data_IF_025187084323
#
_entry.id   IF_025187084323
#
_cell.length_a   1.000
_cell.length_b   1.000
_cell.length_c   1.000
_cell.angle_alpha   90.00
_cell.angle_beta   90.00
_cell.angle_gamma   90.00
#
_symmetry.space_group_name_H-M   'P 1'
#
loop_
_entity.id
_entity.type
_entity.pdbx_description
1 polymer ?
#
# COMPACT_ATOMS: atom_id res chain seq x y z
N UNK A 1 23.62 -13.88 20.09
CA UNK A 1 22.94 -13.34 19.85
C UNK A 1 21.79 -13.79 19.02
N UNK A 2 20.53 -13.65 19.40
CA UNK A 2 19.56 -14.14 19.02
C UNK A 2 19.10 -12.82 17.67
N UNK A 3 19.26 -13.99 15.81
CA UNK A 3 18.70 -12.92 14.81
C UNK A 3 17.17 -12.95 15.00
N UNK A 4 16.91 -12.02 14.42
CA UNK A 4 15.08 -11.31 14.84
C UNK A 4 14.91 -10.58 13.48
N UNK A 5 13.60 -10.43 13.40
CA UNK A 5 13.15 -9.14 12.52
C UNK A 5 12.21 -9.04 13.33
N UNK A 6 11.64 -7.43 13.90
CA UNK A 6 10.58 -6.66 14.80
C UNK A 6 10.24 -5.76 14.40
N UNK A 7 9.09 -4.99 14.45
CA UNK A 7 8.53 -4.00 13.71
C UNK A 7 7.45 -3.38 15.16
N UNK A 8 7.85 -2.21 16.08
CA UNK A 8 7.53 -1.57 17.02
C UNK A 8 7.41 -0.54 16.53
N UNK A 9 5.53 -0.13 16.84
CA UNK A 9 5.00 1.44 16.89
C UNK A 9 4.30 1.36 17.32
N UNK A 10 4.59 2.58 18.05
CA UNK A 10 3.52 3.46 19.41
C UNK A 10 3.22 4.94 18.80
N UNK A 11 1.82 5.09 18.61
CA UNK A 11 2.27 6.90 17.95
C UNK A 11 0.72 7.00 18.75
N UNK A 12 0.56 7.90 19.85
CA UNK A 12 -0.83 8.04 20.35
C UNK A 12 -1.53 6.65 20.37
N UNK A 13 -2.52 6.46 19.75
CA UNK A 13 -3.44 4.95 19.57
C UNK A 13 -2.77 4.17 18.84
N UNK A 14 -2.25 4.50 17.67
CA UNK A 14 -1.77 3.62 17.01
C UNK A 14 -0.46 3.05 17.15
N UNK A 15 -0.81 1.18 17.26
CA UNK A 15 0.55 0.46 17.73
C UNK A 15 0.69 -0.78 16.81
N UNK A 16 1.83 -1.11 16.40
CA UNK A 16 1.90 -2.44 15.81
C UNK A 16 2.87 -2.62 16.30
N UNK A 17 3.25 -4.66 16.43
CA UNK A 17 4.51 -5.30 16.88
C UNK A 17 4.52 -6.23 15.54
N UNK A 18 5.50 -6.47 14.69
CA UNK A 18 5.66 -7.30 13.97
C UNK A 18 7.17 -7.98 14.44
N UNK A 19 6.99 -9.13 15.10
CA UNK A 19 8.57 -9.90 15.28
C UNK A 19 8.13 -11.45 14.96
N UNK A 20 9.45 -11.56 14.27
CA UNK A 20 9.34 -12.87 13.53
C UNK A 20 11.50 -12.90 14.33
N UNK A 21 11.94 -14.53 15.14
CA UNK A 21 12.52 -14.64 15.79
C UNK A 21 12.99 -15.97 14.73
N UNK A 22 14.62 -15.44 14.55
CA UNK A 22 15.31 -15.90 13.67
C UNK A 22 16.14 -17.34 13.71
N UNK A 23 15.99 -18.61 13.46
CA UNK A 23 16.04 -19.56 13.97
C UNK A 23 17.04 -20.29 12.47
N UNK A 24 17.70 -21.41 12.97
CA UNK A 24 18.14 -22.55 12.17
C UNK A 24 17.55 -22.89 10.86
N UNK A 25 16.19 -22.82 11.11
CA UNK A 25 15.50 -23.94 10.40
C UNK A 25 14.69 -22.55 9.50
N UNK A 26 15.04 -20.82 9.94
CA UNK A 26 13.90 -20.51 9.51
C UNK A 26 14.69 -19.87 7.86
N UNK A 27 13.64 -19.98 7.04
CA UNK A 27 14.00 -19.55 5.90
C UNK A 27 13.81 -18.27 5.48
N UNK A 28 14.81 -18.19 4.22
CA UNK A 28 14.86 -16.80 3.62
C UNK A 28 13.76 -16.12 3.30
N UNK A 29 12.77 -17.11 2.90
CA UNK A 29 11.17 -16.71 2.50
C UNK A 29 10.60 -16.20 3.44
N UNK A 30 10.59 -16.42 4.49
CA UNK A 30 9.89 -16.46 5.94
C UNK A 30 10.15 -14.95 6.40
N UNK A 31 11.58 -14.84 6.27
CA UNK A 31 12.08 -13.09 6.36
C UNK A 31 11.82 -12.69 5.42
N UNK A 32 11.36 -13.07 4.45
CA UNK A 32 10.88 -11.75 2.77
C UNK A 32 9.30 -11.19 3.17
N UNK A 33 8.70 -12.34 3.73
CA UNK A 33 7.19 -12.67 4.34
C UNK A 33 7.30 -11.54 5.43
N UNK A 34 7.89 -11.22 6.42
CA UNK A 34 7.94 -10.57 7.53
C UNK A 34 8.51 -9.26 7.27
N UNK A 35 9.03 -9.01 6.23
CA UNK A 35 9.55 -7.72 5.76
C UNK A 35 8.19 -7.19 4.78
N UNK A 36 7.37 -7.64 4.07
CA UNK A 36 6.49 -7.62 2.90
C UNK A 36 5.46 -6.94 3.82
N UNK A 37 5.05 -8.05 4.68
CA UNK A 37 4.12 -7.36 5.96
C UNK A 37 4.55 -5.94 6.56
N UNK A 38 5.70 -5.71 7.27
CA UNK A 38 6.17 -4.48 7.36
C UNK A 38 5.85 -3.30 6.43
N UNK A 39 6.29 -3.55 5.32
CA UNK A 39 6.41 -2.43 4.04
C UNK A 39 4.56 -2.08 3.91
N UNK A 40 4.05 -3.53 4.05
CA UNK A 40 2.30 -2.67 3.74
C UNK A 40 1.68 -1.90 4.52
N UNK A 41 2.11 -1.88 6.05
CA UNK A 41 1.87 -1.23 6.76
C UNK A 41 2.29 0.22 6.77
N UNK A 42 3.75 0.34 6.84
CA UNK A 42 4.90 1.67 6.63
C UNK A 42 3.35 2.43 5.61
N UNK A 43 3.18 1.96 4.23
CA UNK A 43 3.26 2.19 2.85
C UNK A 43 1.57 2.58 3.11
N UNK A 44 0.62 2.01 3.85
CA UNK A 44 -0.16 2.42 4.03
C UNK A 44 -0.52 3.40 5.17
N UNK A 45 0.47 3.50 6.26
CA UNK A 45 0.45 4.83 7.50
C UNK A 45 1.04 5.76 7.52
N UNK A 46 2.03 5.87 6.20
CA UNK A 46 2.68 6.96 6.11
C UNK A 46 2.20 8.21 5.87
N UNK A 47 0.96 8.06 4.59
CA UNK A 47 0.36 8.87 3.88
C UNK A 47 -0.60 9.35 5.09
N UNK A 48 -1.11 8.47 6.57
CA UNK A 48 -2.55 9.22 7.26
C UNK A 48 -1.52 10.14 8.01
N UNK A 49 -0.15 10.25 7.59
CA UNK A 49 0.41 11.18 9.01
C UNK A 49 1.21 12.32 7.98
N UNK A 50 1.22 12.49 6.56
CA UNK A 50 1.31 13.89 5.86
C UNK A 50 0.44 14.90 6.07
N UNK A 51 -1.06 14.47 6.44
CA UNK A 51 -1.68 15.38 6.59
C UNK A 51 -2.54 15.88 5.46
N UNK A 52 -2.41 15.37 4.04
CA UNK A 52 -3.43 14.75 2.94
C UNK A 52 -4.57 14.25 2.90
N UNK A 53 -5.39 15.01 2.83
CA UNK A 53 -6.71 14.41 2.26
C UNK A 53 -6.82 13.26 1.55
N UNK A 54 -6.28 11.69 1.98
CA UNK A 54 -6.05 10.39 1.32
C UNK A 54 -7.35 9.97 0.33
N UNK A 55 -9.04 10.54 1.01
CA UNK A 55 -9.76 9.91 0.84
C UNK A 55 -10.26 11.13 -0.43
N UNK A 56 -9.92 11.81 -0.62
CA UNK A 56 -9.67 12.79 -1.93
C UNK A 56 -9.32 12.00 -2.96
N UNK A 57 -7.88 12.05 -2.80
CA UNK A 57 -6.84 11.12 -3.64
C UNK A 57 -7.44 10.15 -4.11
N UNK A 58 -7.82 9.06 -3.35
CA UNK A 58 -8.46 7.63 -3.50
C UNK A 58 -9.64 8.39 -4.63
N UNK A 59 -10.41 8.50 -4.44
CA UNK A 59 -11.68 8.62 -5.23
C UNK A 59 -11.21 9.49 -6.91
N UNK A 60 -9.95 10.50 -6.99
CA UNK A 60 -9.58 10.41 -7.90
C UNK A 60 -9.08 9.68 -8.81
N UNK A 61 -8.33 8.52 -7.93
CA UNK A 61 -7.73 7.18 -8.47
C UNK A 61 -8.20 6.60 -9.04
N UNK A 62 -9.58 6.02 -8.17
CA UNK A 62 -10.80 5.33 -8.70
C UNK A 62 -11.64 6.03 -9.78
N UNK A 63 -11.60 6.96 -9.98
CA UNK A 63 -12.44 7.52 -11.14
C UNK A 63 -11.32 7.84 -13.00
N UNK A 64 -10.36 7.78 -12.14
CA UNK A 64 -9.12 7.73 -13.48
C UNK A 64 -9.23 6.67 -14.08
N UNK A 65 -9.16 5.14 -12.90
CA UNK A 65 -9.06 3.67 -13.38
C UNK A 65 -9.94 2.80 -13.42
N UNK A 66 -11.52 3.29 -13.51
CA UNK A 66 -12.58 2.85 -13.51
C UNK A 66 -12.56 2.05 -14.76
N UNK A 67 -13.15 0.72 -14.20
CA UNK A 67 -13.33 -0.30 -15.77
C UNK A 67 -12.00 -0.38 -16.43
N UNK A 68 -10.98 0.12 -16.17
CA UNK A 68 -9.66 -0.61 -16.57
C UNK A 68 -9.28 -1.84 -16.34
N UNK A 69 -8.49 -2.11 -17.27
CA UNK A 69 -7.62 -3.79 -16.96
C UNK A 69 -6.11 -3.29 -16.57
N UNK A 70 -5.41 -4.04 -16.08
CA UNK A 70 -3.68 -4.28 -16.01
C UNK A 70 -3.25 -4.00 -17.06
N UNK A 71 -2.94 -2.68 -17.45
CA UNK A 71 -1.49 -2.46 -18.81
C UNK A 71 -1.12 -1.14 -18.46
N UNK A 72 0.13 -1.03 -19.32
CA UNK A 72 1.09 0.62 -18.80
C UNK A 72 -0.17 1.55 -20.05
N UNK A 73 -0.24 0.72 -21.43
CA UNK A 73 -1.61 1.39 -21.95
C UNK A 73 -2.56 2.35 -21.00
N UNK A 74 -3.00 1.04 -20.51
CA UNK A 74 -4.47 1.71 -19.64
C UNK A 74 -3.83 2.96 -18.83
N UNK A 75 -2.47 2.66 -17.85
CA UNK A 75 -1.86 4.10 -16.88
C UNK A 75 -2.17 5.33 -18.15
N UNK A 76 -1.58 5.02 -19.17
CA UNK A 76 -1.38 6.28 -19.92
C UNK A 76 -2.46 6.83 -20.46
N UNK A 77 -3.37 6.07 -20.67
CA UNK A 77 -4.78 6.54 -21.02
C UNK A 77 -5.79 7.03 -19.83
N UNK A 78 -5.28 6.60 -18.56
CA UNK A 78 -6.07 7.23 -17.25
C UNK A 78 -5.19 8.55 -17.69
N UNK A 79 -3.78 8.84 -17.46
CA UNK A 79 -3.22 10.17 -17.22
C UNK A 79 -3.61 11.11 -18.22
N UNK A 80 -4.13 10.75 -19.49
CA UNK A 80 -4.13 11.64 -20.55
C UNK A 80 -5.90 12.36 -20.31
N UNK A 81 -6.46 11.52 -19.74
CA UNK A 81 -8.21 11.57 -19.60
C UNK A 81 -8.27 12.61 -19.16
N UNK A 82 -7.49 13.63 -18.51
CA UNK A 82 -7.68 14.57 -17.36
C UNK A 82 -6.53 15.74 -17.80
N UNK A 83 -6.77 16.85 -18.10
CA UNK A 83 -6.15 17.89 -18.12
C UNK A 83 -5.08 18.14 -17.27
N UNK A 84 -3.91 18.41 -17.59
CA UNK A 84 -2.85 18.26 -16.20
C UNK A 84 -3.26 19.59 -14.99
N UNK A 85 -3.56 20.65 -15.71
CA UNK A 85 -3.76 21.95 -14.87
C UNK A 85 -5.94 21.51 -13.80
N UNK A 86 -5.89 20.92 -14.17
CA UNK A 86 -7.55 20.05 -14.00
C UNK A 86 -6.92 19.35 -12.00
N UNK A 87 -6.30 18.61 -13.12
CA UNK A 87 -5.60 17.55 -11.96
C UNK A 87 -4.63 18.38 -10.70
N UNK A 88 -3.93 18.81 -11.34
CA UNK A 88 -3.11 20.00 -10.38
C UNK A 88 -3.91 20.82 -9.27
N UNK A 89 -4.92 21.03 -9.91
CA UNK A 89 -5.87 21.79 -9.28
C UNK A 89 -7.05 21.09 -8.41
N UNK A 90 -6.99 20.01 -8.60
CA UNK A 90 -7.78 18.71 -7.73
C UNK A 90 -6.86 18.26 -6.47
N UNK A 91 -5.45 18.12 -6.78
CA UNK A 91 -4.89 17.38 -6.07
C UNK A 91 -3.88 18.73 -5.04
N UNK A 92 -4.24 19.91 -5.28
CA UNK A 92 -3.85 21.32 -4.56
C UNK A 92 -4.76 21.42 -3.37
N UNK A 93 -6.22 21.16 -4.10
CA UNK A 93 -7.48 20.90 -3.03
C UNK A 93 -7.31 19.65 -1.95
N UNK A 94 -6.66 18.52 -2.07
CA UNK A 94 -6.63 17.82 -1.43
C UNK A 94 -4.95 18.06 -0.20
N UNK A 95 -4.42 19.42 -0.74
CA UNK A 95 -3.25 19.47 0.21
C UNK A 95 -3.27 20.34 1.86
N UNK A 96 -2.83 20.32 2.87
CA UNK A 96 -2.88 21.06 3.62
C UNK A 96 -2.36 22.43 3.14
N UNK A 97 -1.40 22.49 2.26
CA UNK A 97 -0.48 23.77 1.47
C UNK A 97 0.27 23.04 0.34
N UNK A 98 0.52 24.39 -0.62
CA UNK A 98 0.84 23.76 -2.09
C UNK A 98 2.17 23.12 -1.88
N UNK A 99 2.93 22.98 -1.02
CA UNK A 99 4.32 22.21 -0.78
C UNK A 99 3.75 20.58 -0.44
N UNK A 100 3.00 20.61 0.26
CA UNK A 100 1.93 18.46 -0.17
C UNK A 100 2.25 18.15 -1.17
N UNK A 101 2.23 18.74 -2.50
CA UNK A 101 1.98 18.49 -3.85
C UNK A 101 2.15 17.24 -4.37
N UNK A 102 3.87 17.04 -4.04
CA UNK A 102 4.62 15.93 -4.53
C UNK A 102 4.26 14.62 -3.69
N UNK A 103 3.69 15.04 -2.68
CA UNK A 103 3.20 13.56 -1.56
C UNK A 103 2.14 13.56 -2.40
N UNK A 104 0.94 14.35 -2.44
CA UNK A 104 -0.30 14.30 -3.27
C UNK A 104 -0.61 13.27 -4.87
N UNK A 105 0.74 13.66 -5.63
CA UNK A 105 1.02 13.31 -6.51
C UNK A 105 1.65 11.62 -6.71
N UNK A 106 2.11 11.13 -5.58
CA UNK A 106 3.07 10.19 -5.01
C UNK A 106 1.99 9.33 -4.30
N UNK A 107 0.69 9.42 -4.02
CA UNK A 107 -0.07 8.68 -3.91
C UNK A 107 -1.41 8.83 -4.34
N UNK A 108 -1.45 9.47 -5.13
CA UNK A 108 -2.32 9.41 -6.68
C UNK A 108 -1.61 8.46 -7.37
N UNK A 109 -0.45 8.49 -7.80
CA UNK A 109 0.56 7.46 -8.67
C UNK A 109 0.40 5.81 -7.94
N UNK A 110 0.70 5.49 -6.82
CA UNK A 110 0.33 4.94 -5.78
C UNK A 110 -0.97 4.16 -6.06
N UNK A 111 -2.48 4.62 -5.67
CA UNK A 111 -3.45 4.28 -5.72
C UNK A 111 -3.80 3.88 -7.15
N UNK A 112 -3.41 4.32 -8.08
CA UNK A 112 -3.80 4.43 -9.48
C UNK A 112 -3.11 2.70 -10.17
N UNK A 113 -1.95 2.33 -9.50
CA UNK A 113 -0.94 1.61 -9.94
C UNK A 113 -1.82 0.40 -9.28
N UNK A 114 -2.18 0.16 -7.56
CA UNK A 114 -3.06 -0.62 -7.47
C UNK A 114 -4.63 -0.71 -7.97
N UNK A 115 -5.09 0.18 -8.15
CA UNK A 115 -6.33 0.42 -8.78
C UNK A 115 -6.16 -1.05 -9.84
N UNK A 116 -5.22 -0.50 -10.47
CA UNK A 116 -5.27 -0.98 -12.11
C UNK A 116 -4.65 -2.65 -12.00
N UNK A 117 -4.18 -2.96 -10.30
CA UNK A 117 -3.75 -4.35 -10.29
C UNK A 117 -2.34 -4.46 -10.31
N UNK A 118 -1.47 -3.36 -10.43
CA UNK A 118 -0.02 -3.51 -10.48
C UNK A 118 0.12 -3.76 -9.17
N UNK A 119 1.31 -4.72 -8.60
CA UNK A 119 1.86 -4.64 -7.28
C UNK A 119 3.31 -3.79 -7.62
N UNK A 120 3.36 -2.75 -6.94
CA UNK A 120 4.16 -1.72 -6.76
C UNK A 120 5.22 -2.34 -5.86
N UNK A 121 5.15 -3.04 -4.46
CA UNK A 121 5.26 -3.82 -3.46
C UNK A 121 5.28 -5.14 -3.40
N UNK A 122 6.76 -6.00 -2.81
CA UNK A 122 6.37 -7.68 -2.75
C UNK A 122 5.19 -7.23 -1.41
N UNK A 123 4.54 -8.26 -2.11
CA UNK A 123 3.26 -8.66 -0.93
C UNK A 123 3.19 -10.09 -0.47
N UNK A 124 2.03 -10.55 0.39
CA UNK A 124 1.99 -12.17 0.66
C UNK A 124 1.45 -12.54 -0.41
N UNK A 125 0.86 -11.83 -1.42
CA UNK A 125 0.49 -12.45 -2.35
C UNK A 125 1.28 -13.23 -3.39
N UNK A 126 2.18 -12.16 -3.82
CA UNK A 126 3.03 -12.74 -4.92
C UNK A 126 4.40 -13.77 -4.34
N UNK A 127 4.03 -13.61 -2.99
CA UNK A 127 5.17 -14.31 -2.05
C UNK A 127 4.78 -15.64 -2.02
N UNK A 128 3.43 -15.89 -1.62
CA UNK A 128 2.30 -17.46 -1.62
C UNK A 128 2.44 -17.62 -2.75
N UNK A 129 1.51 -16.95 -3.77
CA UNK A 129 2.57 -17.54 -5.39
C UNK A 129 3.51 -18.36 -5.87
N UNK A 130 4.40 -17.84 -5.37
CA UNK A 130 5.86 -17.77 -5.72
C UNK A 130 6.52 -18.96 -5.19
N UNK A 131 6.26 -19.27 -3.36
CA UNK A 131 6.49 -20.12 -2.44
C UNK A 131 5.51 -20.45 -1.78
N UNK A 132 4.68 -21.52 -2.17
CA UNK A 132 3.56 -22.11 -1.32
C UNK A 132 4.10 -22.65 0.38
N UNK A 133 5.45 -23.06 0.41
CA UNK A 133 5.36 -23.31 1.54
C UNK A 133 5.58 -22.20 3.31
N UNK A 134 5.43 -21.22 2.18
CA UNK A 134 4.71 -19.95 3.16
C UNK A 134 3.90 -20.21 4.16
N UNK A 135 3.54 -20.59 5.09
CA UNK A 135 2.00 -20.50 5.88
C UNK A 135 2.12 -18.90 5.97
N UNK A 136 0.69 -18.68 5.41
CA UNK A 136 0.58 -17.11 5.73
C UNK A 136 -0.84 -17.41 7.04
N UNK A 137 -0.20 -16.93 8.34
CA UNK A 137 -0.90 -16.39 9.18
C UNK A 137 -1.79 -15.63 9.02
N UNK A 138 -3.44 -16.27 8.93
CA UNK A 138 -4.34 -15.37 8.56
C UNK A 138 -4.65 -14.60 9.58
N UNK A 139 -4.61 -12.93 10.12
CA UNK A 139 -4.97 -12.77 11.06
C UNK A 139 -5.66 -13.27 12.17
N UNK A 140 -5.23 -13.19 13.45
CA UNK A 140 -6.46 -13.59 13.96
C UNK A 140 -7.18 -12.46 14.45
N UNK A 141 -8.26 -12.30 13.81
CA UNK A 141 -8.87 -11.25 14.22
C UNK A 141 -10.07 -11.44 12.66
N UNK A 142 -11.73 -11.54 13.43
CA UNK A 142 -12.67 -12.17 12.14
C UNK A 142 -12.78 -10.77 11.07
N UNK A 143 -12.00 -10.64 10.11
CA UNK A 143 -12.57 -10.03 9.00
C UNK A 143 -14.02 -10.71 8.66
N UNK A 144 -14.77 -9.38 8.84
CA UNK A 144 -16.29 -9.46 9.25
C UNK A 144 -16.95 -10.66 7.69
N UNK A 145 -17.57 -12.06 7.98
CA UNK A 145 -17.73 -12.76 7.33
C UNK A 145 -18.88 -11.67 6.39
N UNK A 146 -18.34 -11.06 5.10
CA UNK A 146 -19.79 -11.73 4.08
C UNK A 146 -20.60 -11.55 3.96
N UNK A 147 -22.15 -11.21 4.34
CA UNK A 147 -23.28 -11.93 4.52
C UNK A 147 -23.53 -12.22 3.34
N UNK A 148 -24.25 -13.37 3.01
CA UNK A 148 -24.67 -13.52 2.08
C UNK A 148 -25.76 -13.08 1.46
#
# INVERSE_FOLDING_TARGET
>A
MTDEVVFNARYKDWMVVKKLLIEDSTTPQEVSAALASIEATLSRKSYSFTGINTEAIEATAARLTAGKRKSYVSLSESLMAVKPAELKTELLAACPTPKHLPIAENYLLKCMLDNLGFRTNLDMETLSGTFPEIKVVKPRGNFGKKKK
#
